data_IF_390106719275
#
_entry.id   IF_390106719275
#
_cell.length_a   1.000
_cell.length_b   1.000
_cell.length_c   1.000
_cell.angle_alpha   90.00
_cell.angle_beta   90.00
_cell.angle_gamma   90.00
#
_symmetry.space_group_name_H-M   'P 1'
#
loop_
_entity.id
_entity.type
_entity.pdbx_description
1 polymer ?
#
# COMPACT_ATOMS: atom_id res chain seq x y z
N UNK A 1 -15.58 -0.45 2.07
CA UNK A 1 -14.95 -0.80 0.84
C UNK A 1 -13.87 -0.47 0.22
N UNK A 2 -13.16 -1.41 -0.60
CA UNK A 2 -11.92 -0.68 -0.92
C UNK A 2 -11.85 -1.42 -2.53
N UNK A 3 -11.48 -1.05 -3.48
CA UNK A 3 -11.37 -1.71 -5.00
C UNK A 3 -9.28 -1.76 -5.04
N UNK A 4 -9.36 -3.11 -5.46
CA UNK A 4 -7.77 -3.81 -5.92
C UNK A 4 -7.93 -3.23 -7.28
N UNK A 5 -6.98 -3.30 -8.02
CA UNK A 5 -6.97 -2.43 -9.06
C UNK A 5 -6.13 -3.67 -9.95
N UNK A 6 -6.12 -3.87 -11.00
CA UNK A 6 -4.38 -4.77 -11.54
C UNK A 6 -3.50 -3.89 -11.12
N UNK A 7 -2.45 -4.57 -10.66
CA UNK A 7 -0.96 -3.99 -10.26
C UNK A 7 -0.17 -3.31 -11.39
N UNK A 8 -0.44 -3.18 -13.00
CA UNK A 8 0.15 -2.48 -13.59
C UNK A 8 -0.04 -1.29 -14.26
N UNK A 9 -1.59 -0.97 -13.68
CA UNK A 9 -2.24 0.02 -14.79
C UNK A 9 -1.44 1.50 -14.55
N UNK A 10 -1.42 2.56 -15.56
CA UNK A 10 -0.93 3.34 -15.91
C UNK A 10 -1.54 4.21 -14.94
N UNK A 11 -1.47 5.97 -14.94
CA UNK A 11 -1.83 7.38 -13.69
C UNK A 11 -2.58 7.15 -14.43
N UNK A 12 -2.76 7.45 -15.50
CA UNK A 12 -3.91 7.69 -17.16
C UNK A 12 -5.02 7.24 -16.71
N UNK A 13 -4.52 5.49 -16.49
CA UNK A 13 -6.07 4.63 -16.33
C UNK A 13 -6.26 4.27 -15.26
N UNK A 14 -5.49 4.94 -13.41
CA UNK A 14 -5.68 4.84 -12.25
C UNK A 14 -6.81 5.73 -12.40
N UNK A 15 -6.38 7.50 -13.00
CA UNK A 15 -7.45 8.03 -13.05
C UNK A 15 -8.70 8.28 -13.73
N UNK A 16 -8.41 7.15 -14.75
CA UNK A 16 -9.69 6.95 -15.51
C UNK A 16 -10.72 6.56 -14.25
N UNK A 17 -10.12 5.45 -13.51
CA UNK A 17 -10.94 4.92 -12.78
C UNK A 17 -11.73 5.53 -11.70
N UNK A 18 -10.69 6.62 -10.98
CA UNK A 18 -11.10 7.61 -10.36
C UNK A 18 -12.45 8.56 -10.46
N UNK A 19 -11.87 8.98 -11.67
CA UNK A 19 -13.52 10.01 -12.47
C UNK A 19 -14.53 9.15 -12.79
N UNK A 20 -14.58 7.60 -12.05
CA UNK A 20 -16.26 6.80 -12.37
C UNK A 20 -16.54 6.28 -11.37
N UNK A 21 -15.54 5.91 -10.05
CA UNK A 21 -15.66 5.43 -8.81
C UNK A 21 -15.49 6.82 -7.56
N UNK A 22 -16.15 6.20 -6.61
CA UNK A 22 -15.91 6.92 -4.96
C UNK A 22 -15.17 6.28 -3.76
N UNK A 23 -15.01 4.84 -3.88
CA UNK A 23 -14.41 4.08 -2.95
C UNK A 23 -12.62 4.52 -3.20
N UNK A 24 -12.16 4.16 -2.07
CA UNK A 24 -10.57 3.69 -2.16
C UNK A 24 -10.27 3.03 -2.63
N UNK A 25 -8.97 3.33 -3.96
CA UNK A 25 -8.07 2.39 -4.56
C UNK A 25 -7.10 2.08 -3.99
N UNK A 26 -6.79 0.42 -4.09
CA UNK A 26 -5.75 -0.19 -3.49
C UNK A 26 -4.58 -0.21 -4.80
N UNK A 27 -3.83 0.36 -4.32
CA UNK A 27 -2.64 0.24 -5.33
C UNK A 27 -1.00 0.15 -5.40
N UNK A 28 -0.59 -1.08 -5.87
CA UNK A 28 0.63 -1.37 -5.16
C UNK A 28 1.90 -0.52 -6.51
N UNK A 29 2.65 -0.23 -5.58
CA UNK A 29 4.30 0.42 -5.89
C UNK A 29 4.86 -0.35 -6.15
N UNK A 30 5.30 -1.09 -5.48
CA UNK A 30 6.01 -2.54 -5.71
C UNK A 30 5.52 -3.87 -5.59
N UNK A 31 5.74 -5.17 -6.21
CA UNK A 31 5.33 -6.17 -5.96
C UNK A 31 6.50 -7.17 -6.37
N UNK A 32 6.42 -8.33 -5.46
CA UNK A 32 6.99 -9.32 -5.80
C UNK A 32 7.13 -10.24 -7.42
N UNK A 33 8.12 -10.76 -7.51
CA UNK A 33 8.46 -11.51 -8.76
C UNK A 33 7.83 -12.16 -9.41
N UNK A 34 6.83 -12.97 -8.62
CA UNK A 34 5.83 -13.62 -9.22
C UNK A 34 4.06 -12.90 -9.14
N UNK A 35 4.40 -11.77 -9.24
CA UNK A 35 3.14 -10.75 -9.57
C UNK A 35 3.76 -9.75 -10.61
N UNK A 36 5.02 -9.27 -11.31
CA UNK A 36 5.28 -9.10 -12.13
C UNK A 36 6.63 -8.09 -11.70
N UNK A 37 6.93 -8.30 -10.88
CA UNK A 37 8.01 -7.41 -10.05
C UNK A 37 8.27 -5.87 -10.43
N UNK A 38 7.50 -5.27 -10.88
CA UNK A 38 8.28 -3.87 -11.19
C UNK A 38 8.05 -2.94 -9.81
N UNK A 39 8.80 -1.88 -9.78
CA UNK A 39 9.11 -0.60 -8.40
C UNK A 39 8.80 0.12 -9.57
N UNK A 40 7.65 1.07 -8.98
CA UNK A 40 7.30 2.63 -9.21
C UNK A 40 7.19 3.35 -8.06
N UNK A 41 8.26 3.56 -7.16
CA UNK A 41 8.14 4.55 -5.84
C UNK A 41 8.12 6.04 -6.57
N UNK A 42 8.56 6.50 -7.54
CA UNK A 42 8.67 7.77 -7.89
C UNK A 42 7.76 8.39 -8.66
N UNK A 43 6.66 7.42 -9.22
CA UNK A 43 5.24 7.84 -9.38
C UNK A 43 4.13 7.93 -7.98
N UNK A 44 4.51 7.64 -6.79
CA UNK A 44 3.94 7.37 -5.50
C UNK A 44 2.97 9.07 -5.51
N UNK A 45 3.64 10.36 -5.49
CA UNK A 45 3.29 11.73 -5.44
C UNK A 45 2.18 11.84 -6.78
N UNK A 46 2.06 11.29 -7.80
CA UNK A 46 1.24 11.33 -8.87
C UNK A 46 0.21 10.85 -8.37
N UNK A 47 0.17 9.34 -8.23
CA UNK A 47 -0.68 8.44 -7.86
C UNK A 47 -1.63 9.09 -6.99
N UNK A 48 -0.68 9.31 -6.00
CA UNK A 48 -1.83 10.23 -4.98
C UNK A 48 -2.55 11.48 -5.30
N UNK A 49 -1.98 11.95 -6.16
CA UNK A 49 -2.59 13.20 -6.41
C UNK A 49 -3.64 13.03 -7.83
N UNK A 50 -3.83 11.96 -8.44
CA UNK A 50 -5.07 11.32 -9.10
C UNK A 50 -5.48 10.18 -9.00
N UNK A 51 -5.28 9.44 -7.99
CA UNK A 51 -6.39 8.57 -7.62
C UNK A 51 -6.75 8.41 -6.37
N UNK A 52 -6.42 9.66 -5.29
CA UNK A 52 -7.09 9.81 -4.03
C UNK A 52 -8.05 9.68 -4.27
N UNK A 53 -8.93 8.88 -2.78
CA UNK A 53 -8.38 8.38 -1.96
C UNK A 53 -7.94 7.00 -2.48
N UNK A 54 -6.71 6.72 -1.49
CA UNK A 54 -5.63 5.33 -2.42
C UNK A 54 -4.75 4.97 -1.36
N UNK A 55 -5.00 3.78 -1.00
CA UNK A 55 -4.30 3.33 -0.20
C UNK A 55 -2.74 2.69 -1.31
N UNK A 56 -1.73 3.06 -0.90
CA UNK A 56 -0.35 2.53 -1.67
C UNK A 56 0.45 1.28 -1.18
N UNK A 57 0.03 0.33 -1.68
CA UNK A 57 0.27 -1.25 -1.15
C UNK A 57 1.71 -1.41 -1.51
N UNK A 58 2.92 -1.90 -0.84
CA UNK A 58 3.79 -2.51 -0.91
C UNK A 58 4.09 -3.89 -0.70
N UNK A 59 4.28 -4.39 -1.85
CA UNK A 59 4.58 -6.10 -1.78
C UNK A 59 5.53 -6.80 -1.97
N UNK A 60 7.39 -5.94 -1.97
CA UNK A 60 8.12 -5.90 -1.66
C UNK A 60 8.87 -6.98 -2.82
N UNK A 61 9.55 -6.28 -3.83
CA UNK A 61 10.25 -6.71 -4.69
C UNK A 61 11.16 -7.45 -4.41
N UNK A 62 11.50 -8.71 -5.02
CA UNK A 62 12.64 -9.87 -5.14
C UNK A 62 12.41 -10.57 -3.80
N UNK A 63 11.24 -10.47 -3.10
CA UNK A 63 10.64 -11.60 -2.23
C UNK A 63 10.28 -12.65 -2.59
N UNK A 64 10.42 -13.78 -2.13
CA UNK A 64 10.25 -15.24 -2.38
C UNK A 64 8.60 -15.51 -2.20
N UNK A 65 7.90 -16.49 -3.04
CA UNK A 65 6.33 -16.30 -1.94
C UNK A 65 6.87 -17.06 -0.75
N UNK A 66 5.50 -16.82 -0.09
CA UNK A 66 5.93 -17.26 1.37
C UNK A 66 4.35 -18.52 1.71
N UNK A 67 3.88 -18.26 0.72
CA UNK A 67 2.26 -18.76 1.33
C UNK A 67 2.21 -19.86 0.70
N UNK A 68 1.62 -21.28 1.17
CA UNK A 68 0.80 -20.79 2.94
C UNK A 68 2.29 -20.82 3.65
N UNK A 69 2.09 -19.91 4.78
CA UNK A 69 3.10 -19.68 5.47
C UNK A 69 3.04 -20.83 7.19
N UNK A 70 4.01 -21.65 7.20
CA UNK A 70 3.63 -22.00 8.47
C UNK A 70 5.19 -21.85 9.53
N UNK A 71 5.34 -22.19 10.55
CA UNK A 71 6.62 -22.23 11.61
C UNK A 71 7.59 -22.11 10.92
N UNK A 72 7.94 -23.07 9.89
CA UNK A 72 8.89 -23.21 9.08
C UNK A 72 9.40 -21.99 8.49
N UNK A 73 8.49 -21.23 7.86
CA UNK A 73 8.77 -20.06 7.43
C UNK A 73 8.70 -18.52 8.24
N UNK A 74 8.36 -18.83 9.42
CA UNK A 74 8.11 -17.85 10.49
C UNK A 74 9.71 -16.37 10.55
N UNK A 75 10.63 -17.15 10.65
CA UNK A 75 12.07 -16.01 10.61
C UNK A 75 11.99 -15.51 9.08
N UNK A 76 11.29 -15.78 7.75
CA UNK A 76 11.69 -15.39 6.93
C UNK A 76 10.38 -14.52 6.80
N UNK A 77 9.07 -14.56 6.80
CA UNK A 77 7.95 -14.04 6.95
C UNK A 77 8.20 -12.35 7.92
N UNK A 78 8.79 -12.67 9.13
CA UNK A 78 9.09 -11.73 10.28
C UNK A 78 10.29 -10.58 9.05
N UNK A 79 11.07 -11.15 8.67
CA UNK A 79 12.75 -10.46 7.44
C UNK A 79 11.48 -9.49 6.79
N UNK A 80 10.69 -10.28 5.86
CA UNK A 80 10.22 -9.71 4.85
C UNK A 80 9.11 -8.83 5.71
N UNK A 81 8.85 -8.91 6.60
CA UNK A 81 7.68 -8.01 7.08
C UNK A 81 8.29 -6.71 7.80
N UNK A 82 9.55 -6.64 8.24
CA UNK A 82 10.39 -5.42 8.38
C UNK A 82 10.89 -4.83 7.30
N UNK A 83 11.37 -5.42 6.23
CA UNK A 83 11.34 -4.47 4.87
C UNK A 83 11.22 -3.98 4.49
N UNK A 84 9.38 -4.67 4.19
CA UNK A 84 8.16 -3.88 3.79
C UNK A 84 7.90 -2.34 4.71
N UNK A 85 8.01 -2.60 5.64
CA UNK A 85 7.89 -1.42 6.88
C UNK A 85 8.80 -0.60 6.38
N UNK A 86 9.96 -0.82 6.43
CA UNK A 86 11.56 0.13 5.62
C UNK A 86 11.11 0.44 4.10
N UNK A 87 10.64 -0.10 3.27
CA UNK A 87 9.93 0.30 2.12
C UNK A 87 8.84 1.30 2.02
N UNK A 88 7.36 0.98 2.96
CA UNK A 88 6.75 2.45 3.26
C UNK A 88 7.64 3.54 3.67
N UNK A 89 8.28 3.52 4.33
CA UNK A 89 9.25 4.41 4.90
C UNK A 89 9.49 5.41 3.86
N UNK A 90 10.45 4.81 3.13
CA UNK A 90 10.77 5.32 1.70
C UNK A 90 9.82 5.77 0.71
N UNK A 91 9.05 5.23 0.79
CA UNK A 91 8.03 5.90 -0.52
C UNK A 91 7.16 7.01 0.39
N UNK A 92 6.57 7.06 1.58
CA UNK A 92 6.86 7.86 2.54
C UNK A 92 7.75 9.23 2.54
N UNK A 93 8.87 9.13 2.17
CA UNK A 93 9.73 9.82 2.40
C UNK A 93 9.80 10.38 1.06
N UNK A 94 9.44 9.88 -0.01
CA UNK A 94 9.03 10.48 -1.59
C UNK A 94 7.77 11.56 -1.68
N UNK A 95 6.81 11.08 -1.05
CA UNK A 95 5.74 11.70 -1.33
C UNK A 95 5.74 12.77 -0.50
N UNK A 96 6.28 13.09 0.76
CA UNK A 96 6.40 14.06 1.52
C UNK A 96 7.41 15.11 0.69
N UNK A 97 8.35 14.35 -0.01
CA UNK A 97 9.29 15.51 -0.67
C UNK A 97 8.55 16.10 -1.83
N UNK A 98 7.81 15.58 -2.92
CA UNK A 98 7.30 15.74 -3.85
C UNK A 98 6.26 15.97 -3.74
N UNK A 99 5.46 16.03 -2.90
CA UNK A 99 4.01 16.12 -2.89
C UNK A 99 3.71 16.02 -1.15
N UNK A 100 3.96 17.87 -0.37
CA UNK A 100 3.93 17.92 1.05
C UNK A 100 3.03 18.37 1.01
N UNK A 101 1.52 18.62 0.67
CA UNK A 101 0.59 18.84 0.24
C UNK A 101 -0.83 17.53 0.46
N UNK A 102 -0.01 16.58 -0.06
CA UNK A 102 -0.64 14.84 0.42
C UNK A 102 -1.37 15.25 2.22
N UNK A 103 -2.34 14.56 2.26
CA UNK A 103 -2.92 14.24 3.44
C UNK A 103 -3.09 12.69 3.77
N UNK A 104 -2.57 12.32 4.92
CA UNK A 104 -2.54 11.08 5.27
C UNK A 104 -3.65 10.97 6.20
N UNK A 105 -4.46 9.27 6.20
CA UNK A 105 -5.26 9.27 7.32
C UNK A 105 -4.54 9.32 8.75
N UNK A 106 -4.83 9.66 10.09
CA UNK A 106 -4.78 9.61 10.87
C UNK A 106 -4.14 8.27 11.99
N UNK A 107 -3.14 7.93 12.25
CA UNK A 107 -2.71 6.54 13.25
C UNK A 107 -4.14 6.46 14.12
N UNK A 108 -4.55 4.78 13.98
CA UNK A 108 -5.65 4.37 14.39
C UNK A 108 -6.94 4.72 13.35
N UNK A 109 -7.13 5.11 12.23
CA UNK A 109 -8.15 5.79 11.37
C UNK A 109 -8.12 4.24 11.16
N UNK A 110 -9.90 4.03 11.63
CA UNK A 110 -10.81 2.63 11.13
C UNK A 110 -10.84 2.72 10.10
N UNK A 111 -10.85 1.54 9.18
CA UNK A 111 -11.08 0.79 7.80
C UNK A 111 -11.82 -0.84 7.84
N UNK A 112 -12.79 -1.12 7.31
CA UNK A 112 -13.43 -2.12 6.68
C UNK A 112 -12.03 -3.04 6.60
N UNK A 113 -11.91 -3.38 7.73
CA UNK A 113 -10.89 -4.65 7.05
C UNK A 113 -9.48 -4.55 8.03
N UNK A 114 -9.49 -3.36 8.92
CA UNK A 114 -7.86 -2.95 9.79
C UNK A 114 -8.62 -4.22 10.57
N UNK A 115 -7.84 -4.55 11.52
CA UNK A 115 -8.12 -5.22 13.17
C UNK A 115 -8.10 -4.13 13.94
N UNK A 116 -9.06 -4.21 14.52
CA UNK A 116 -8.93 -3.02 15.62
C UNK A 116 -9.13 -3.54 17.07
N UNK A 117 -7.76 -2.34 17.60
CA UNK A 117 -7.53 -2.97 18.84
C UNK A 117 -8.56 -3.41 19.63
N UNK A 118 -8.75 -4.22 20.22
CA UNK A 118 -10.28 -4.58 21.29
C UNK A 118 -9.91 -3.48 22.21
N UNK A 119 -9.08 -3.17 22.71
CA UNK A 119 -8.83 -1.86 23.72
C UNK A 119 -9.35 -0.82 23.59
N UNK A 120 -9.72 -0.06 22.36
CA UNK A 120 -9.81 1.24 21.74
C UNK A 120 -11.31 1.54 22.09
N UNK A 121 -12.19 0.58 22.71
CA UNK A 121 -13.89 1.37 23.14
C UNK A 121 -13.47 1.67 24.77
N UNK A 122 -12.40 1.60 25.32
CA UNK A 122 -12.53 1.81 26.60
C UNK A 122 -12.01 2.88 27.24
N UNK A 123 -11.33 4.02 26.08
CA UNK A 123 -10.59 5.11 26.05
C UNK A 123 -12.17 6.52 25.71
N UNK A 124 -12.84 6.71 25.82
CA UNK A 124 -13.86 7.78 24.97
C UNK A 124 -14.59 8.20 25.99
#
# INVERSE_FOLDING_TARGET
>A
DTYNVPTDLSLAQLAAIRATADLPLDVYVEVPDDFGGFVRHYEIPDLVRVAAPVFVKFGLRNAPNIYPSGTHLEATAVALGRERVRRARIGQEMLMRYYPDAETTPPGATFPGLPVDADSKERA
#
